data_IF_209996114655
#
_entry.id   IF_209996114655
#
_cell.length_a   1.000
_cell.length_b   1.000
_cell.length_c   1.000
_cell.angle_alpha   90.00
_cell.angle_beta   90.00
_cell.angle_gamma   90.00
#
_symmetry.space_group_name_H-M   'P 1'
#
loop_
_entity.id
_entity.type
_entity.pdbx_description
1 polymer ?
#
# COMPACT_ATOMS: atom_id res chain seq x y z
N UNK A 1 1.98 2.37 1.70
CA UNK A 1 2.32 3.07 0.39
C UNK A 1 2.41 1.83 -1.00
N UNK A 2 1.89 2.71 -1.71
CA UNK A 2 1.44 1.51 -2.83
C UNK A 2 1.81 2.25 -3.95
N UNK A 3 2.74 1.41 -4.61
CA UNK A 3 3.42 1.95 -6.31
C UNK A 3 3.98 1.19 -6.88
N UNK A 4 4.38 1.72 -8.12
CA UNK A 4 5.55 1.06 -8.98
C UNK A 4 6.62 1.23 -8.95
N UNK A 5 7.24 0.37 -9.68
CA UNK A 5 9.05 0.89 -9.41
C UNK A 5 9.53 1.41 -10.39
N UNK A 6 8.64 1.65 -11.71
CA UNK A 6 8.94 2.24 -13.07
C UNK A 6 8.39 3.79 -13.20
N UNK A 7 7.54 3.94 -12.05
CA UNK A 7 7.05 5.33 -11.67
C UNK A 7 7.79 6.62 -12.06
N UNK A 8 7.38 7.15 -13.22
CA UNK A 8 8.36 8.17 -13.76
C UNK A 8 8.74 9.68 -12.26
N UNK A 9 6.94 9.90 -11.66
CA UNK A 9 6.93 11.29 -11.03
C UNK A 9 7.33 10.89 -9.62
N UNK A 10 7.09 9.69 -8.97
CA UNK A 10 7.99 9.55 -7.72
C UNK A 10 9.29 8.33 -8.10
N UNK A 11 10.39 8.20 -8.24
CA UNK A 11 11.40 7.82 -8.81
C UNK A 11 11.29 6.56 -7.33
N UNK A 12 11.86 5.14 -7.54
CA UNK A 12 11.65 4.18 -6.74
C UNK A 12 13.02 4.72 -5.28
N UNK A 13 14.02 4.88 -6.19
CA UNK A 13 15.29 5.06 -4.80
C UNK A 13 15.22 6.59 -4.37
N UNK A 14 15.14 7.50 -5.09
CA UNK A 14 15.61 8.81 -5.12
C UNK A 14 14.19 9.69 -4.53
N UNK A 15 12.93 8.96 -4.28
CA UNK A 15 11.60 9.55 -3.74
C UNK A 15 10.44 8.81 -2.72
N UNK A 16 10.66 7.32 -3.35
CA UNK A 16 9.49 6.67 -2.60
C UNK A 16 10.33 6.08 -1.37
N UNK A 17 11.21 5.92 -1.20
CA UNK A 17 11.81 5.21 -0.21
C UNK A 17 12.00 6.67 0.70
N UNK A 18 12.54 7.91 0.59
CA UNK A 18 12.64 8.56 1.24
C UNK A 18 11.92 9.14 2.10
N UNK A 19 10.09 9.35 1.36
CA UNK A 19 8.98 9.71 1.49
C UNK A 19 8.52 8.47 2.36
N UNK A 20 8.80 7.06 2.13
CA UNK A 20 8.47 6.07 3.32
C UNK A 20 9.04 6.29 4.61
N UNK A 21 10.77 6.55 4.04
CA UNK A 21 11.29 6.21 5.83
C UNK A 21 10.23 7.74 6.28
N UNK A 22 10.59 8.86 6.25
CA UNK A 22 9.78 9.90 6.63
C UNK A 22 8.39 9.89 7.08
N UNK A 23 7.79 9.22 6.70
CA UNK A 23 6.44 8.93 7.22
C UNK A 23 5.88 8.26 8.43
N UNK A 24 5.96 8.76 9.17
CA UNK A 24 5.75 8.20 10.86
C UNK A 24 3.95 7.85 10.91
N UNK A 25 4.23 6.36 10.83
CA UNK A 25 3.05 5.35 10.87
C UNK A 25 3.73 4.34 12.27
N UNK A 26 2.66 4.05 13.16
CA UNK A 26 3.38 2.68 13.76
C UNK A 26 2.59 1.61 12.85
N UNK A 27 3.47 0.82 13.87
CA UNK A 27 3.63 -1.20 13.14
C UNK A 27 2.35 -1.31 13.42
N UNK A 28 1.16 -2.09 12.28
CA UNK A 28 1.84 -2.64 11.35
C UNK A 28 1.12 -2.32 10.50
N UNK A 29 0.86 -0.68 10.41
CA UNK A 29 0.63 -0.35 9.74
C UNK A 29 1.58 0.59 8.68
N UNK A 30 2.85 0.63 8.50
CA UNK A 30 3.88 0.86 7.79
C UNK A 30 4.27 0.06 6.88
N UNK A 31 3.55 0.26 5.79
CA UNK A 31 4.07 -0.81 4.69
C UNK A 31 4.49 0.13 3.37
N UNK A 32 5.25 -0.52 2.69
CA UNK A 32 5.92 -0.29 1.39
C UNK A 32 5.29 -1.46 0.44
N UNK A 33 4.54 -1.40 -0.69
CA UNK A 33 4.07 -2.46 -1.46
C UNK A 33 4.36 -1.99 -3.12
N UNK A 34 5.14 -2.48 -3.38
CA UNK A 34 5.72 -2.07 -5.15
C UNK A 34 5.42 -3.11 -6.22
N UNK A 35 5.00 -2.76 -7.12
CA UNK A 35 5.08 -3.53 -8.36
C UNK A 35 5.68 -3.09 -9.76
N UNK A 36 5.66 -3.82 -10.34
CA UNK A 36 7.03 -4.00 -11.71
C UNK A 36 5.66 -3.36 -12.95
N UNK A 37 5.33 -1.99 -12.43
CA UNK A 37 4.77 -1.38 -13.24
C UNK A 37 4.99 0.46 -13.61
N UNK A 38 4.49 1.23 -14.25
CA UNK A 38 4.40 2.67 -13.98
C UNK A 38 3.48 3.44 -13.14
N UNK A 39 3.88 4.33 -13.31
CA UNK A 39 3.00 5.05 -11.83
C UNK A 39 2.04 4.35 -11.11
N UNK A 40 0.53 3.73 -11.65
CA UNK A 40 -0.36 2.98 -11.25
C UNK A 40 -0.11 1.56 -10.75
N UNK A 41 -0.10 0.69 -9.93
CA UNK A 41 0.02 -0.07 -9.87
C UNK A 41 -1.41 -1.34 -10.44
N UNK A 42 -1.21 -2.63 -10.27
CA UNK A 42 -2.44 -3.17 -11.37
C UNK A 42 -3.60 -2.75 -10.69
N UNK A 43 -4.89 -2.24 -11.05
CA UNK A 43 -6.37 -1.91 -9.95
C UNK A 43 -6.80 -3.16 -9.22
N UNK A 44 -6.79 -4.28 -9.57
CA UNK A 44 -7.53 -5.33 -9.10
C UNK A 44 -6.67 -5.32 -7.69
N UNK A 45 -4.99 -5.48 -7.59
CA UNK A 45 -3.94 -5.92 -6.63
C UNK A 45 -4.18 -4.66 -5.26
N UNK A 46 -4.22 -3.41 -6.19
CA UNK A 46 -4.33 -2.27 -5.17
C UNK A 46 -5.94 -1.82 -4.35
N UNK A 47 -7.02 -2.83 -4.78
CA UNK A 47 -8.15 -3.09 -4.32
C UNK A 47 -7.93 -4.22 -3.08
N UNK A 48 -6.82 -4.83 -3.30
CA UNK A 48 -6.96 -5.93 -2.93
C UNK A 48 -5.61 -5.99 -1.29
N UNK A 49 -5.02 -5.09 -2.22
CA UNK A 49 -4.15 -4.60 -0.86
C UNK A 49 -5.15 -3.43 0.32
N UNK A 50 -5.70 -2.62 -0.05
CA UNK A 50 -6.49 -1.31 0.14
C UNK A 50 -7.37 -1.87 0.99
N UNK A 51 -8.33 -3.47 0.73
CA UNK A 51 -9.35 -3.92 1.26
C UNK A 51 -8.46 -4.72 2.78
N UNK A 52 -6.81 -5.61 2.24
CA UNK A 52 -6.66 -6.33 3.51
C UNK A 52 -6.16 -4.96 4.52
N UNK A 53 -5.50 -3.85 3.99
CA UNK A 53 -5.49 -2.68 5.19
C UNK A 53 -6.30 -2.35 6.37
N UNK A 54 -7.59 -2.15 5.52
CA UNK A 54 -8.72 -1.70 6.06
C UNK A 54 -9.30 -3.13 7.05
N UNK A 55 -9.52 -3.71 6.56
CA UNK A 55 -9.91 -4.93 7.30
C UNK A 55 -8.68 -5.26 8.73
N UNK A 56 -7.33 -5.08 8.68
CA UNK A 56 -6.89 -5.28 9.55
C UNK A 56 -6.89 -4.20 11.19
N UNK A 57 -7.75 -2.65 10.48
CA UNK A 57 -7.85 -1.68 11.20
C UNK A 57 -8.96 -2.37 12.48
N UNK A 58 -9.89 -3.24 12.03
CA UNK A 58 -11.15 -3.48 12.91
C UNK A 58 -11.63 -5.08 12.84
N UNK A 59 -10.49 -6.26 13.19
CA UNK A 59 -10.87 -7.47 13.27
C UNK A 59 -12.44 -7.77 12.98
N UNK A 60 -13.35 -6.90 13.76
CA UNK A 60 -14.75 -7.25 13.73
C UNK A 60 -15.27 -7.25 12.78
N UNK A 61 -14.99 -6.31 11.72
CA UNK A 61 -15.11 -5.91 10.99
C UNK A 61 -14.91 -7.04 9.23
N UNK A 62 -14.57 -8.03 9.93
CA UNK A 62 -14.06 -9.32 8.72
C UNK A 62 -15.41 -10.32 9.00
N UNK A 63 -16.02 -9.94 9.96
CA UNK A 63 -16.85 -11.29 11.05
C UNK A 63 -18.81 -10.51 9.69
N UNK A 64 -18.34 -9.30 10.09
CA UNK A 64 -20.30 -9.15 9.02
C UNK A 64 -20.24 -9.06 7.77
N UNK A 65 -19.02 -9.49 6.80
CA UNK A 65 -19.31 -9.70 5.34
C UNK A 65 -19.18 -11.19 5.43
N UNK A 66 -19.60 -11.93 6.12
CA UNK A 66 -19.76 -13.37 6.20
C UNK A 66 -21.34 -13.83 6.28
N UNK A 67 -22.44 -12.34 6.72
CA UNK A 67 -23.41 -12.74 6.86
C UNK A 67 -24.35 -12.61 5.88
#
# INVERSE_FOLDING_TARGET
>A
MLNGIYDQYFPYETSQIPMYELISVDEPSKKMITYQSAHSPPKSQTSKEILKWYNALDPKRKLNRIQ
#
